data_IF_775528405814
#
_entry.id   IF_775528405814
#
_cell.length_a   1.000
_cell.length_b   1.000
_cell.length_c   1.000
_cell.angle_alpha   90.00
_cell.angle_beta   90.00
_cell.angle_gamma   90.00
#
_symmetry.space_group_name_H-M   'P 1'
#
loop_
_entity.id
_entity.type
_entity.pdbx_description
1 polymer ?
#
# COMPACT_ATOMS: atom_id res chain seq x y z
N UNK A 1 20.11 -21.13 15.83
CA UNK A 1 21.69 -21.78 15.09
C UNK A 1 22.64 -20.55 14.89
N UNK A 2 23.45 -20.79 14.77
CA UNK A 2 25.19 -20.05 14.08
C UNK A 2 25.41 -20.30 12.64
N UNK A 3 25.12 -19.00 11.66
CA UNK A 3 25.31 -19.68 10.25
C UNK A 3 26.02 -18.36 9.94
N UNK A 4 26.98 -18.56 9.40
CA UNK A 4 28.49 -17.49 8.48
C UNK A 4 27.35 -17.10 7.39
N UNK A 5 27.73 -15.94 6.74
CA UNK A 5 27.10 -15.32 5.85
C UNK A 5 28.50 -14.72 5.32
N UNK A 6 29.00 -14.55 3.93
CA UNK A 6 29.74 -14.09 3.29
C UNK A 6 28.87 -12.24 3.10
N UNK A 7 28.97 -11.31 3.39
CA UNK A 7 28.40 -9.90 2.99
C UNK A 7 29.97 -9.28 2.13
N UNK A 8 29.78 -8.64 1.26
CA UNK A 8 30.85 -7.43 1.28
C UNK A 8 30.97 -6.12 1.46
N UNK A 9 32.13 -5.97 2.07
CA UNK A 9 32.52 -4.67 2.62
C UNK A 9 31.52 -3.64 2.94
N UNK A 10 31.44 -2.92 1.40
CA UNK A 10 30.39 -1.90 1.30
C UNK A 10 29.27 -2.03 2.23
N UNK A 11 28.48 -3.16 1.73
CA UNK A 11 27.32 -3.70 2.25
C UNK A 11 27.07 -3.34 3.71
N UNK A 12 28.38 -4.33 4.02
CA UNK A 12 28.21 -4.74 5.88
C UNK A 12 28.26 -2.83 6.38
N UNK A 13 28.82 -1.95 5.93
CA UNK A 13 29.06 -0.83 6.67
C UNK A 13 27.68 -0.29 6.38
N UNK A 14 27.18 -0.36 5.29
CA UNK A 14 26.29 0.47 5.09
C UNK A 14 24.65 -0.07 5.91
N UNK A 15 24.98 -1.49 6.83
CA UNK A 15 24.35 -2.37 7.28
C UNK A 15 24.47 -2.11 8.90
N UNK A 16 25.53 -1.66 9.21
CA UNK A 16 26.16 -1.13 10.70
C UNK A 16 25.50 -0.19 10.81
N UNK A 17 25.83 0.97 10.06
CA UNK A 17 24.88 2.45 9.82
C UNK A 17 23.35 2.43 10.26
N UNK A 18 22.87 1.56 9.50
CA UNK A 18 21.23 1.43 9.13
C UNK A 18 21.07 0.61 10.73
N UNK A 19 21.34 -0.16 11.10
CA UNK A 19 21.20 -0.84 12.56
C UNK A 19 21.23 -0.23 13.42
N UNK A 20 22.22 0.89 13.46
CA UNK A 20 22.75 1.74 14.32
C UNK A 20 21.48 2.76 14.55
N UNK A 21 21.83 3.39 13.52
CA UNK A 21 20.22 4.26 13.79
C UNK A 21 18.84 3.85 13.49
N UNK A 22 18.39 2.70 13.35
CA UNK A 22 17.44 2.12 13.85
C UNK A 22 17.23 1.60 15.73
N UNK A 23 18.38 1.79 16.13
CA UNK A 23 18.81 1.45 17.41
C UNK A 23 18.58 -0.60 17.69
N UNK A 24 19.09 -1.04 16.42
CA UNK A 24 18.96 -2.43 16.71
C UNK A 24 20.69 -3.01 16.27
N UNK A 25 20.62 -3.74 17.14
CA UNK A 25 22.10 -4.90 16.61
C UNK A 25 21.88 -5.48 15.32
N UNK A 26 23.63 -5.83 15.01
CA UNK A 26 23.57 -6.37 13.78
C UNK A 26 22.93 -7.49 12.92
N UNK A 27 22.73 -8.23 14.23
CA UNK A 27 21.98 -9.23 14.30
C UNK A 27 20.59 -9.42 14.24
N UNK A 28 20.09 -8.67 15.03
CA UNK A 28 18.29 -8.52 14.98
C UNK A 28 17.89 -7.53 13.38
N UNK A 29 18.67 -7.01 13.26
CA UNK A 29 18.77 -6.39 11.83
C UNK A 29 18.64 -7.07 10.41
N UNK A 30 19.67 -8.17 10.52
CA UNK A 30 19.65 -9.54 9.79
C UNK A 30 18.45 -9.98 9.98
N UNK A 31 18.30 -10.56 10.72
CA UNK A 31 16.74 -11.55 11.15
C UNK A 31 16.10 -11.32 10.71
N UNK A 32 15.92 -9.57 11.26
CA UNK A 32 14.33 -8.87 10.40
C UNK A 32 13.77 -8.57 9.29
N UNK A 33 15.17 -8.86 8.34
CA UNK A 33 15.27 -8.41 7.25
C UNK A 33 14.68 -10.05 6.40
N UNK A 34 15.72 -10.60 7.13
CA UNK A 34 15.19 -12.50 6.74
C UNK A 34 13.70 -12.91 6.67
N UNK A 35 13.04 -12.37 7.79
CA UNK A 35 11.46 -12.41 8.04
C UNK A 35 10.81 -12.01 7.27
N UNK A 36 11.11 -10.42 6.91
CA UNK A 36 10.25 -9.82 6.10
C UNK A 36 10.44 -10.29 4.25
N UNK A 37 11.53 -10.78 4.20
CA UNK A 37 11.75 -11.32 2.91
C UNK A 37 11.07 -12.52 2.56
N UNK A 38 11.04 -13.31 3.76
CA UNK A 38 10.51 -14.93 3.54
C UNK A 38 8.55 -15.00 3.99
N UNK A 39 8.66 -13.57 4.71
CA UNK A 39 6.89 -13.77 5.10
C UNK A 39 6.20 -12.83 3.68
N UNK A 40 6.92 -11.76 2.98
CA UNK A 40 6.35 -11.57 1.90
C UNK A 40 5.73 -12.60 0.74
N UNK A 41 4.26 -12.84 0.53
CA UNK A 41 4.42 -13.65 -0.83
C UNK A 41 5.25 -12.80 -1.79
N UNK A 42 5.83 -13.61 -2.46
CA UNK A 42 6.58 -13.30 -3.56
C UNK A 42 6.42 -12.33 -4.55
N UNK A 43 6.34 -10.69 -4.30
CA UNK A 43 5.21 -9.70 -5.09
C UNK A 43 5.50 -9.63 -6.62
N UNK A 44 5.60 -10.84 -7.12
CA UNK A 44 5.49 -11.03 -8.52
C UNK A 44 5.63 -9.55 -8.71
N UNK A 45 6.24 -8.74 -9.77
CA UNK A 45 5.89 -7.97 -10.29
C UNK A 45 4.50 -7.75 -11.14
N UNK A 46 3.87 -8.60 -11.60
CA UNK A 46 2.51 -8.53 -12.14
C UNK A 46 1.79 -8.90 -11.08
N UNK A 47 1.94 -8.95 -9.85
CA UNK A 47 0.77 -9.11 -8.60
C UNK A 47 -0.12 -7.73 -8.66
N UNK A 48 -0.75 -7.57 -9.34
CA UNK A 48 -1.95 -6.27 -9.06
C UNK A 48 -2.59 -6.70 -7.79
N UNK A 49 -2.78 -5.33 -6.77
CA UNK A 49 -3.11 -5.31 -5.70
C UNK A 49 -4.52 -6.08 -5.42
N UNK A 50 -4.77 -6.87 -4.66
CA UNK A 50 -6.22 -7.55 -4.52
C UNK A 50 -7.54 -6.47 -5.18
N UNK A 51 -7.64 -5.18 -4.34
CA UNK A 51 -8.68 -4.29 -4.66
C UNK A 51 -8.77 -3.79 -6.02
N UNK A 52 -7.82 -4.23 -6.95
CA UNK A 52 -7.87 -3.66 -8.22
C UNK A 52 -7.96 -4.47 -9.10
N UNK A 53 -9.06 -5.30 -9.01
CA UNK A 53 -9.89 -6.76 -9.39
C UNK A 53 -11.35 -5.80 -9.83
N UNK A 54 -11.26 -5.12 -9.00
CA UNK A 54 -13.11 -4.43 -8.83
C UNK A 54 -13.21 -3.24 -9.62
N UNK A 55 -11.55 -2.54 -9.93
CA UNK A 55 -11.84 -1.22 -10.83
C UNK A 55 -12.55 -1.56 -12.24
N UNK A 56 -13.25 -1.03 -12.66
CA UNK A 56 -13.85 -1.22 -14.13
C UNK A 56 -14.80 -1.82 -14.10
N UNK A 57 -15.41 -2.98 -13.02
CA UNK A 57 -16.06 -3.64 -13.80
C UNK A 57 -17.28 -3.22 -13.94
N UNK A 58 -17.75 -2.00 -13.06
CA UNK A 58 -19.02 -1.56 -13.44
C UNK A 58 -18.99 0.05 -14.34
N UNK A 59 -18.17 -0.32 -15.52
CA UNK A 59 -18.21 0.87 -16.61
C UNK A 59 -19.37 0.99 -17.07
N UNK A 60 -19.82 -0.90 -17.80
CA UNK A 60 -21.33 -0.70 -17.89
C UNK A 60 -22.47 0.29 -17.53
N UNK A 61 -22.47 0.46 -16.49
CA UNK A 61 -23.50 1.22 -15.72
C UNK A 61 -23.51 2.71 -15.49
N UNK A 62 -22.11 3.26 -16.65
CA UNK A 62 -21.94 4.83 -16.60
C UNK A 62 -22.89 5.37 -16.97
N UNK A 63 -24.31 4.90 -17.84
CA UNK A 63 -25.38 5.55 -18.62
C UNK A 63 -26.17 5.69 -17.10
N UNK A 64 -26.30 4.47 -16.36
CA UNK A 64 -27.35 4.81 -15.10
C UNK A 64 -26.89 5.81 -14.32
N UNK A 65 -25.61 5.51 -14.08
CA UNK A 65 -24.98 6.27 -12.72
C UNK A 65 -24.97 7.83 -13.06
N UNK A 66 -25.16 8.23 -14.92
CA UNK A 66 -25.13 9.65 -14.62
C UNK A 66 -26.81 10.22 -14.77
N UNK A 67 -27.76 9.17 -14.87
CA UNK A 67 -28.89 9.62 -14.66
C UNK A 67 -28.99 9.63 -13.25
N UNK A 68 -29.06 8.58 -12.26
CA UNK A 68 -29.23 8.79 -10.83
C UNK A 68 -28.62 9.90 -10.20
N UNK A 69 -27.40 10.64 -10.93
CA UNK A 69 -26.57 12.00 -10.75
C UNK A 69 -27.48 13.07 -11.12
N UNK A 70 -28.42 13.13 -12.12
CA UNK A 70 -29.13 14.25 -12.59
C UNK A 70 -30.17 14.42 -11.71
N UNK A 71 -30.30 13.11 -11.77
CA UNK A 71 -31.91 13.25 -10.56
C UNK A 71 -31.27 13.88 -9.27
N UNK A 72 -30.31 13.13 -8.66
CA UNK A 72 -29.45 13.82 -7.55
C UNK A 72 -29.62 15.46 -7.28
N UNK A 73 -28.89 15.70 -8.42
CA UNK A 73 -28.50 17.03 -8.40
C UNK A 73 -29.90 18.04 -8.74
N UNK A 74 -30.67 17.34 -9.62
CA UNK A 74 -32.14 17.84 -9.60
C UNK A 74 -32.86 18.39 -8.44
N UNK A 75 -33.00 17.25 -7.48
CA UNK A 75 -33.30 17.30 -6.36
C UNK A 75 -32.78 18.14 -5.28
N UNK A 76 -31.46 18.07 -5.23
CA UNK A 76 -30.71 18.68 -3.85
C UNK A 76 -29.46 19.26 -3.94
N UNK A 77 -29.84 20.33 -5.70
CA UNK A 77 -29.04 21.62 -5.48
C UNK A 77 -29.34 23.17 -5.08
N UNK A 78 -30.43 22.22 -4.45
CA UNK A 78 -31.27 23.81 -4.04
C UNK A 78 -30.96 23.63 -3.23
N UNK A 79 -30.23 24.60 -2.26
CA UNK A 79 -30.17 25.16 -1.04
C UNK A 79 -31.49 26.08 -0.46
N UNK A 80 -32.41 25.38 0.41
CA UNK A 80 -32.98 26.33 1.03
C UNK A 80 -32.46 27.50 1.70
N UNK A 81 -32.50 28.80 1.68
CA UNK A 81 -31.77 29.81 2.48
C UNK A 81 -32.39 29.77 3.89
N UNK A 82 -33.63 28.66 3.81
CA UNK A 82 -34.10 28.42 5.48
C UNK A 82 -33.56 27.95 6.21
N UNK A 83 -33.07 26.43 5.66
CA UNK A 83 -32.33 25.49 5.87
C UNK A 83 -30.85 25.77 6.37
N UNK A 84 -30.17 27.09 6.21
CA UNK A 84 -28.99 27.87 6.72
C UNK A 84 -28.97 28.08 7.80
N UNK A 85 -30.14 28.53 8.71
CA UNK A 85 -29.80 29.21 9.87
C UNK A 85 -29.75 28.58 10.97
#
# INVERSE_FOLDING_TARGET
MKTTLEIPDPLYRQLKVTAAQQGKTVRSFVNDALVEKLRAPALSPNSRPAWTRAVGGLNHLHAETRRIEKTILTEFSKIDSADWK
#
